data_IF_480385183684
#
_entry.id   IF_480385183684
#
_cell.length_a   1.000
_cell.length_b   1.000
_cell.length_c   1.000
_cell.angle_alpha   90.00
_cell.angle_beta   90.00
_cell.angle_gamma   90.00
#
_symmetry.space_group_name_H-M   'P 1'
#
loop_
_entity.id
_entity.type
_entity.pdbx_description
1 polymer ?
#
# COMPACT_ATOMS: atom_id res chain seq x y z
N UNK A 1 17.21 -29.20 3.46
CA UNK A 1 16.54 -28.40 4.29
C UNK A 1 15.25 -28.12 3.51
N UNK A 2 14.25 -27.57 3.64
CA UNK A 2 13.67 -26.93 2.87
C UNK A 2 13.32 -25.47 3.31
N UNK A 3 13.43 -24.81 2.08
CA UNK A 3 14.08 -23.43 1.91
C UNK A 3 13.19 -22.57 2.86
N UNK A 4 13.62 -21.80 3.76
CA UNK A 4 13.08 -20.48 4.82
C UNK A 4 12.99 -19.55 4.78
N UNK A 5 12.17 -18.74 4.99
CA UNK A 5 11.99 -17.33 4.22
C UNK A 5 12.30 -16.59 5.89
N UNK A 6 12.88 -15.65 5.76
CA UNK A 6 13.26 -14.48 6.73
C UNK A 6 11.53 -13.07 7.01
N UNK A 7 11.70 -13.24 7.77
CA UNK A 7 10.33 -11.68 8.15
C UNK A 7 10.84 -11.48 9.55
N UNK A 8 10.07 -9.75 9.54
CA UNK A 8 10.15 -9.24 10.44
C UNK A 8 8.95 -9.29 11.41
N UNK A 9 8.47 -9.76 12.50
CA UNK A 9 7.06 -10.21 12.71
C UNK A 9 6.78 -8.90 14.25
N UNK A 10 6.08 -8.16 14.07
CA UNK A 10 5.06 -7.54 14.88
C UNK A 10 4.25 -8.42 16.19
N UNK A 11 4.97 -8.77 17.01
CA UNK A 11 4.55 -10.20 17.97
C UNK A 11 3.28 -9.39 18.80
N UNK A 12 3.30 -8.14 19.03
CA UNK A 12 2.09 -7.36 19.74
C UNK A 12 2.02 -5.77 19.58
N UNK A 13 1.28 -5.26 20.28
CA UNK A 13 1.47 -3.87 20.40
C UNK A 13 2.71 -3.37 21.57
N UNK A 14 3.15 -2.28 21.11
CA UNK A 14 4.48 -1.68 22.06
C UNK A 14 5.52 -3.12 22.74
N UNK A 15 5.55 -3.98 21.48
CA UNK A 15 6.54 -5.34 21.63
C UNK A 15 7.41 -4.83 20.66
N UNK A 16 8.57 -5.32 20.95
CA UNK A 16 10.08 -5.11 20.00
C UNK A 16 9.89 -6.49 18.69
N UNK A 17 10.28 -5.77 17.51
CA UNK A 17 9.91 -6.61 16.44
C UNK A 17 10.41 -7.81 16.63
N UNK A 18 10.57 -8.88 15.97
CA UNK A 18 10.94 -10.23 16.14
C UNK A 18 11.17 -10.52 14.53
N UNK A 19 12.45 -11.37 14.62
CA UNK A 19 12.91 -11.85 13.51
C UNK A 19 12.50 -13.21 13.34
N UNK A 20 11.30 -13.87 12.52
CA UNK A 20 10.74 -15.55 12.77
C UNK A 20 11.08 -16.23 10.96
N UNK A 21 11.63 -17.08 11.31
CA UNK A 21 11.06 -18.03 9.89
C UNK A 21 10.14 -18.85 9.80
N UNK A 22 10.17 -18.75 8.21
CA UNK A 22 8.69 -18.89 7.78
C UNK A 22 9.06 -20.03 6.61
N UNK A 23 8.04 -21.33 6.56
CA UNK A 23 8.40 -22.13 5.27
C UNK A 23 8.20 -21.00 3.65
N UNK A 24 9.28 -21.74 2.52
CA UNK A 24 9.19 -20.59 1.76
C UNK A 24 7.53 -21.26 1.09
N UNK A 25 6.90 -19.80 0.44
CA UNK A 25 5.67 -20.08 0.15
C UNK A 25 5.27 -20.82 -0.93
N UNK A 26 4.28 -21.30 -0.87
CA UNK A 26 3.76 -22.19 -2.44
C UNK A 26 2.72 -21.34 -3.34
N UNK A 27 3.17 -21.08 -4.22
CA UNK A 27 1.80 -20.34 -4.74
C UNK A 27 0.54 -20.92 -4.72
N UNK A 28 -1.00 -20.53 -4.83
CA UNK A 28 -1.96 -21.11 -4.49
C UNK A 28 -2.65 -20.82 -6.14
N UNK A 29 -3.37 -21.70 -6.88
CA UNK A 29 -3.94 -21.49 -8.16
C UNK A 29 -5.02 -20.63 -8.27
N UNK A 30 -4.35 -19.41 -9.10
CA UNK A 30 -4.21 -18.28 -9.48
C UNK A 30 -3.83 -16.90 -8.60
N UNK A 31 -2.91 -17.36 -7.83
CA UNK A 31 -2.21 -16.71 -6.94
C UNK A 31 -0.56 -16.47 -7.43
N UNK A 32 0.29 -16.01 -6.92
CA UNK A 32 1.80 -15.62 -6.62
C UNK A 32 2.49 -15.81 -5.65
N UNK A 33 4.10 -16.44 -5.98
CA UNK A 33 4.92 -15.52 -5.09
C UNK A 33 5.88 -14.54 -5.19
N UNK A 34 5.73 -13.75 -4.64
CA UNK A 34 6.82 -13.03 -4.91
C UNK A 34 8.69 -12.69 -4.01
N UNK A 35 9.68 -12.50 -4.45
CA UNK A 35 10.58 -11.83 -4.17
C UNK A 35 10.16 -10.61 -3.13
N UNK A 36 10.46 -9.80 -2.08
CA UNK A 36 10.47 -8.63 -1.84
C UNK A 36 11.40 -7.86 -2.32
N UNK A 37 11.14 -6.94 -3.20
CA UNK A 37 12.07 -5.82 -3.40
C UNK A 37 12.08 -4.25 -2.49
N UNK A 38 11.15 -4.00 -2.29
CA UNK A 38 10.68 -2.93 -1.34
C UNK A 38 9.32 -2.99 -0.49
N UNK A 39 9.63 -2.43 0.76
CA UNK A 39 8.58 -2.31 1.67
C UNK A 39 8.58 -0.85 2.48
N UNK A 40 6.71 -0.64 1.91
CA UNK A 40 7.04 0.59 2.75
C UNK A 40 7.09 0.57 4.58
N UNK A 41 7.64 1.51 5.00
CA UNK A 41 7.36 1.76 6.34
C UNK A 41 6.27 3.47 6.62
N UNK A 42 5.23 3.21 6.77
CA UNK A 42 4.16 4.27 7.16
C UNK A 42 3.88 4.82 8.55
N UNK A 43 3.25 5.88 8.70
CA UNK A 43 2.08 6.19 9.71
C UNK A 43 1.32 4.92 10.34
N UNK A 44 0.98 4.10 9.24
CA UNK A 44 0.36 3.05 9.76
C UNK A 44 1.00 2.02 10.31
N UNK A 45 2.40 1.73 9.91
CA UNK A 45 2.60 0.69 10.59
C UNK A 45 3.33 1.17 12.42
N UNK A 46 3.29 2.33 12.52
CA UNK A 46 3.31 3.20 13.73
C UNK A 46 2.32 2.97 14.48
N UNK A 47 1.25 3.69 14.23
CA UNK A 47 0.33 3.33 14.54
C UNK A 47 -0.37 1.57 14.87
N UNK A 48 0.07 0.64 14.55
CA UNK A 48 0.29 -0.72 14.45
C UNK A 48 1.05 -0.73 15.43
N UNK A 49 2.47 -0.45 15.95
CA UNK A 49 3.14 -0.85 16.81
C UNK A 49 2.65 -0.38 18.66
N UNK A 50 1.73 0.86 17.69
CA UNK A 50 1.32 1.43 19.21
C UNK A 50 -0.04 0.86 19.75
N UNK A 51 -0.57 0.25 19.15
CA UNK A 51 -1.84 -0.42 19.33
C UNK A 51 -3.11 0.78 19.16
N UNK A 52 -2.77 1.53 18.11
CA UNK A 52 -3.70 2.26 18.28
C UNK A 52 -4.65 2.09 17.11
N UNK A 53 -4.74 0.99 16.08
CA UNK A 53 -5.67 -0.01 15.63
C UNK A 53 -6.68 -0.93 16.03
N UNK A 54 -7.87 -1.08 16.23
CA UNK A 54 -8.26 -1.91 16.96
C UNK A 54 -8.95 -3.25 15.63
N UNK A 55 -8.69 -4.57 16.46
CA UNK A 55 -8.30 -5.35 15.78
C UNK A 55 -7.54 -6.12 14.56
N UNK A 56 -6.39 -5.50 15.31
CA UNK A 56 -5.20 -6.59 14.72
C UNK A 56 -5.02 -7.73 15.08
N UNK A 57 -4.94 -8.93 14.19
CA UNK A 57 -4.71 -10.12 14.60
C UNK A 57 -3.33 -10.27 15.17
N UNK A 58 -2.79 -9.49 15.92
CA UNK A 58 -1.26 -10.30 16.49
C UNK A 58 -1.07 -11.49 16.77
N UNK A 59 0.22 -12.32 16.66
CA UNK A 59 1.50 -11.63 15.42
C UNK A 59 0.83 -11.45 14.35
N UNK A 60 1.38 -10.28 13.35
CA UNK A 60 1.33 -10.00 11.98
C UNK A 60 2.54 -9.58 11.42
N UNK A 61 2.60 -9.86 10.20
CA UNK A 61 4.15 -9.55 9.14
C UNK A 61 3.60 -8.20 8.62
N UNK A 62 4.20 -6.82 9.02
CA UNK A 62 3.47 -5.93 8.36
C UNK A 62 4.35 -5.40 6.88
N UNK A 63 4.33 -4.07 6.54
CA UNK A 63 3.90 -3.74 5.46
C UNK A 63 3.05 -4.19 3.91
N UNK A 64 2.43 -3.26 3.98
CA UNK A 64 1.10 -3.19 3.12
C UNK A 64 0.74 -2.52 2.01
N UNK A 65 2.21 -1.74 1.29
CA UNK A 65 2.72 -1.63 0.54
C UNK A 65 3.82 -1.74 -0.12
N UNK A 66 4.05 -2.27 -1.05
CA UNK A 66 5.28 -3.59 -1.58
C UNK A 66 5.50 -3.35 -2.88
N UNK A 67 6.59 -3.45 -3.73
CA UNK A 67 6.75 -3.55 -4.63
C UNK A 67 7.45 -4.79 -4.85
N UNK A 68 7.60 -6.19 -5.59
CA UNK A 68 8.50 -7.33 -5.55
C UNK A 68 8.79 -8.39 -7.17
N UNK A 69 9.42 -8.52 -7.00
CA UNK A 69 9.54 -9.50 -8.41
C UNK A 69 8.65 -10.72 -8.39
N UNK A 70 8.18 -11.30 -9.87
CA UNK A 70 7.13 -12.53 -9.53
C UNK A 70 8.46 -14.03 -9.69
N UNK A 71 8.29 -14.47 -8.79
CA UNK A 71 9.33 -15.65 -8.90
C UNK A 71 8.39 -16.65 -8.59
N UNK A 72 7.34 -17.52 -8.92
CA UNK A 72 6.68 -18.31 -9.15
C UNK A 72 4.96 -17.92 -9.33
N UNK A 73 3.94 -18.41 -10.42
CA UNK A 73 3.05 -18.59 -10.44
C UNK A 73 2.21 -19.61 -9.98
N UNK A 74 1.18 -19.82 -9.55
CA UNK A 74 0.05 -20.56 -9.34
C UNK A 74 -0.66 -21.09 -10.89
N UNK A 75 -0.38 -21.10 -11.99
CA UNK A 75 -1.04 -20.89 -13.23
C UNK A 75 -1.10 -19.45 -13.89
N UNK A 76 -1.94 -19.34 -15.02
CA UNK A 76 -2.10 -18.03 -15.14
C UNK A 76 -2.55 -16.95 -14.08
N UNK A 77 -1.90 -15.90 -14.20
CA UNK A 77 -2.21 -14.70 -13.43
C UNK A 77 -2.24 -13.46 -14.38
N UNK A 78 -2.91 -12.35 -14.31
CA UNK A 78 -3.52 -11.60 -15.23
C UNK A 78 -3.53 -10.29 -14.27
N UNK A 79 -2.75 -8.89 -14.91
CA UNK A 79 -2.72 -7.62 -13.82
C UNK A 79 -4.18 -7.12 -14.73
N UNK A 80 -4.30 -5.57 -14.06
CA UNK A 80 -5.62 -5.25 -13.96
C UNK A 80 -6.30 -4.91 -15.39
N UNK A 81 -5.32 -4.89 -16.60
CA UNK A 81 -5.45 -4.79 -18.06
C UNK A 81 -5.58 -5.94 -18.50
N UNK A 82 -5.10 -6.89 -18.07
CA UNK A 82 -5.65 -8.67 -18.45
C UNK A 82 -4.63 -9.10 -19.41
N UNK A 83 -3.50 -8.24 -19.10
CA UNK A 83 -2.14 -9.13 -19.62
C UNK A 83 -1.69 -10.18 -18.28
N UNK A 84 -1.16 -11.10 -19.28
CA UNK A 84 -0.40 -12.23 -18.10
C UNK A 84 0.94 -11.73 -17.15
N UNK A 85 0.89 -12.14 -16.52
CA UNK A 85 2.14 -11.75 -15.19
C UNK A 85 3.19 -12.84 -15.90
N UNK A 86 4.35 -13.03 -15.96
CA UNK A 86 5.19 -14.00 -16.12
C UNK A 86 6.21 -14.01 -14.83
N UNK A 87 6.94 -14.87 -14.74
CA UNK A 87 8.05 -15.07 -13.87
C UNK A 87 8.86 -13.59 -14.07
N UNK A 88 9.68 -13.09 -13.06
CA UNK A 88 10.43 -12.01 -13.46
C UNK A 88 10.11 -10.64 -13.51
N UNK A 89 8.40 -10.59 -13.83
CA UNK A 89 7.85 -9.56 -13.82
C UNK A 89 8.31 -8.33 -12.41
N UNK A 90 8.11 -7.09 -12.68
CA UNK A 90 8.45 -6.10 -11.32
C UNK A 90 7.19 -5.71 -10.87
N UNK A 91 6.65 -6.21 -9.73
CA UNK A 91 5.06 -5.79 -9.73
C UNK A 91 4.82 -4.95 -8.22
N UNK A 92 4.37 -4.43 -7.97
CA UNK A 92 2.70 -3.80 -7.13
C UNK A 92 1.89 -4.41 -7.33
N UNK A 93 1.08 -4.65 -5.94
CA UNK A 93 -0.27 -4.99 -5.98
C UNK A 93 -1.28 -4.24 -4.58
N UNK A 94 -2.57 -4.31 -4.78
CA UNK A 94 -3.91 -3.91 -3.87
C UNK A 94 -3.22 -4.56 -2.92
N UNK A 95 -3.06 -4.13 -1.73
CA UNK A 95 -3.24 -4.30 -0.50
C UNK A 95 -4.88 -5.02 0.36
N UNK A 96 -5.45 -4.05 0.04
CA UNK A 96 -6.75 -4.39 0.15
C UNK A 96 -7.31 -5.61 -0.81
N UNK A 97 -6.96 -7.14 -0.25
CA UNK A 97 -7.52 -8.27 -1.24
C UNK A 97 -8.75 -8.99 -1.36
N UNK A 98 -9.62 -8.32 -0.06
CA UNK A 98 -10.95 -9.13 -0.03
C UNK A 98 -11.78 -7.78 0.83
N UNK A 99 -13.33 -8.21 0.20
CA UNK A 99 -14.65 -6.76 1.11
C UNK A 99 -15.51 -7.88 0.97
N UNK A 100 -16.41 -7.41 1.64
CA UNK A 100 -18.15 -8.66 1.92
C UNK A 100 -18.55 -8.16 0.66
N UNK A 101 -18.28 -7.25 -0.04
CA UNK A 101 -19.37 -7.09 -1.50
C UNK A 101 -20.99 -6.53 -1.32
N UNK A 102 -21.42 -6.72 0.14
CA UNK A 102 -22.93 -6.59 0.16
C UNK A 102 -23.01 -5.67 1.44
N UNK A 103 -21.99 -4.59 2.14
CA UNK A 103 -22.27 -3.43 2.70
C UNK A 103 -22.45 -2.22 1.78
N UNK A 104 -23.59 -1.16 2.68
CA UNK A 104 -23.37 0.00 2.13
C UNK A 104 -21.72 0.43 1.41
N UNK A 105 -20.77 0.48 2.52
CA UNK A 105 -19.70 0.71 1.46
C UNK A 105 -18.96 0.29 0.06
N UNK A 106 -19.11 -1.02 0.53
CA UNK A 106 -19.47 -1.87 -1.01
C UNK A 106 -20.12 -1.28 -2.08
N UNK A 107 -21.60 -1.28 -1.63
CA UNK A 107 -22.31 -1.33 -2.92
C UNK A 107 -23.01 0.21 -3.20
N UNK A 108 -22.91 1.06 -2.22
CA UNK A 108 -23.58 2.11 -2.24
C UNK A 108 -22.57 3.43 -2.37
N UNK A 109 -21.97 3.29 -1.67
CA UNK A 109 -20.39 4.46 -1.24
C UNK A 109 -19.46 4.18 -2.79
N UNK A 110 -19.52 3.19 -3.06
CA UNK A 110 -18.25 2.64 -3.84
C UNK A 110 -16.69 2.95 -3.28
N UNK A 111 -16.60 3.05 -1.95
CA UNK A 111 -15.50 2.44 -1.06
C UNK A 111 -15.46 1.71 -0.06
N UNK A 112 -14.73 0.79 -1.11
CA UNK A 112 -14.40 -1.03 -0.54
C UNK A 112 -13.55 -0.69 0.63
N UNK A 113 -12.58 0.29 0.53
CA UNK A 113 -11.27 0.03 1.31
C UNK A 113 -12.03 0.56 2.95
N UNK A 114 -13.36 0.63 3.08
CA UNK A 114 -14.09 1.53 4.00
C UNK A 114 -15.15 0.17 4.47
N UNK A 115 -14.86 -1.02 3.38
CA UNK A 115 -15.53 -1.86 3.98
C UNK A 115 -15.16 -2.67 5.61
N UNK A 116 -16.09 -3.05 6.40
CA UNK A 116 -15.80 -3.39 8.02
C UNK A 116 -15.55 -4.89 8.16
N UNK A 117 -15.36 -5.31 6.63
CA UNK A 117 -14.86 -7.21 7.09
C UNK A 117 -13.74 -6.84 5.63
N UNK A 118 -13.34 -5.56 5.40
CA UNK A 118 -11.88 -5.57 4.41
C UNK A 118 -10.74 -6.86 5.46
N UNK A 119 -10.20 -7.47 4.43
CA UNK A 119 -8.53 -8.15 4.64
C UNK A 119 -7.84 -7.49 3.84
N UNK A 120 -6.39 -6.99 4.41
CA UNK A 120 -5.29 -6.12 4.29
C UNK A 120 -4.49 -6.60 4.41
N UNK A 121 -2.89 -6.61 3.58
CA UNK A 121 -1.89 -7.19 3.89
C UNK A 121 -1.27 -6.32 4.87
N UNK A 122 -0.37 -6.78 5.72
CA UNK A 122 0.37 -6.78 6.34
C UNK A 122 -0.57 -5.48 7.69
N UNK A 123 -1.68 -5.87 7.87
CA UNK A 123 -2.49 -4.93 8.92
C UNK A 123 -4.06 -6.09 9.19
N UNK A 124 -4.60 -7.03 8.44
CA UNK A 124 -5.66 -7.96 9.07
C UNK A 124 -5.46 -9.31 8.85
N UNK A 125 -4.53 -9.71 8.83
CA UNK A 125 -3.31 -11.32 8.43
C UNK A 125 -3.09 -11.65 9.37
N UNK A 126 -3.09 -12.55 9.91
CA UNK A 126 -1.94 -13.06 10.88
C UNK A 126 -0.70 -13.16 10.55
N UNK A 127 0.48 -13.84 11.16
CA UNK A 127 1.92 -14.23 10.37
C UNK A 127 1.57 -15.55 10.56
N UNK A 128 0.31 -16.30 11.31
CA UNK A 128 -0.10 -17.67 11.14
C UNK A 128 -0.69 -18.11 10.03
N UNK A 129 -1.28 -16.57 9.38
CA UNK A 129 -2.16 -17.40 7.63
C UNK A 129 -1.05 -17.73 7.02
N UNK A 130 0.15 -17.16 7.20
CA UNK A 130 1.54 -17.30 5.84
C UNK A 130 2.18 -16.09 5.43
N UNK A 131 3.13 -15.28 4.80
CA UNK A 131 3.76 -14.58 4.48
C UNK A 131 2.97 -13.39 3.63
N UNK A 132 1.85 -12.81 4.16
CA UNK A 132 0.63 -12.03 4.00
C UNK A 132 1.33 -10.49 4.37
N UNK A 133 2.41 -9.73 4.69
CA UNK A 133 3.09 -8.72 4.62
C UNK A 133 4.53 -8.43 3.97
N UNK A 134 4.71 -7.26 3.65
CA UNK A 134 5.48 -7.21 3.01
C UNK A 134 7.29 -7.11 3.86
N UNK A 135 7.37 -6.72 5.25
CA UNK A 135 8.42 -7.31 5.93
C UNK A 135 8.57 -8.81 5.77
N UNK A 136 9.13 -9.18 5.11
CA UNK A 136 9.38 -10.61 4.81
C UNK A 136 10.57 -10.28 3.17
N UNK A 137 11.23 -11.37 3.25
CA UNK A 137 11.86 -11.72 1.87
C UNK A 137 11.12 -12.49 1.26
N UNK A 138 9.74 -12.88 1.28
CA UNK A 138 9.08 -13.18 -0.17
C UNK A 138 7.39 -13.09 0.84
N UNK A 139 6.71 -12.69 -0.68
CA UNK A 139 5.45 -12.35 -0.33
C UNK A 139 4.42 -13.12 -0.81
N UNK A 140 3.63 -13.67 -0.11
CA UNK A 140 2.36 -14.81 -1.07
C UNK A 140 1.07 -13.90 -1.52
N UNK A 141 0.92 -14.12 -2.60
CA UNK A 141 -0.25 -13.10 -3.68
C UNK A 141 -1.28 -13.84 -3.44
N UNK A 142 -2.41 -13.99 -3.05
CA UNK A 142 -3.47 -14.52 -2.61
C UNK A 142 -4.52 -14.66 -4.28
N UNK A 143 -5.11 -15.78 -4.16
CA UNK A 143 -5.76 -15.73 -5.62
C UNK A 143 -6.54 -14.66 -5.27
N UNK A 144 -7.14 -13.69 -6.92
CA UNK A 144 -7.79 -12.37 -7.26
C UNK A 144 -7.63 -11.23 -6.36
N UNK A 145 -5.96 -11.30 -5.86
CA UNK A 145 -5.41 -10.07 -5.54
C UNK A 145 -4.94 -9.43 -7.11
N UNK A 146 -5.02 -8.06 -7.30
CA UNK A 146 -4.68 -7.49 -8.85
C UNK A 146 -3.73 -6.75 -8.32
N UNK A 147 -2.64 -7.48 -9.45
CA UNK A 147 -1.58 -6.48 -9.93
C UNK A 147 -1.30 -5.93 -10.56
N UNK A 148 -0.63 -5.15 -10.38
CA UNK A 148 0.23 -4.17 -11.44
C UNK A 148 1.81 -4.07 -11.55
N UNK A 149 2.36 -4.36 -12.90
CA UNK A 149 3.37 -4.08 -13.28
C UNK A 149 3.95 -3.04 -13.02
N UNK A 150 5.25 -2.84 -12.69
CA UNK A 150 5.52 -1.01 -12.54
C UNK A 150 5.65 -0.77 -14.08
N UNK A 151 5.15 0.11 -14.32
CA UNK A 151 5.29 1.03 -15.81
C UNK A 151 7.13 1.47 -15.80
N UNK A 152 7.61 1.02 -17.04
CA UNK A 152 8.54 1.59 -17.68
C UNK A 152 9.63 2.87 -17.36
N UNK A 153 10.48 2.85 -16.58
CA UNK A 153 11.16 3.86 -16.15
C UNK A 153 10.71 4.58 -14.88
N UNK A 154 10.29 3.70 -14.36
CA UNK A 154 9.39 4.01 -12.65
C UNK A 154 10.57 2.52 -12.10
N UNK A 155 11.58 3.04 -11.23
CA UNK A 155 12.03 2.12 -10.19
C UNK A 155 11.05 1.40 -8.99
N UNK A 156 11.49 0.17 -8.42
CA UNK A 156 10.77 -0.01 -7.07
C UNK A 156 10.80 1.44 -5.89
N UNK A 157 12.34 2.23 -6.06
CA UNK A 157 12.53 2.97 -4.80
C UNK A 157 11.69 4.16 -5.42
N UNK A 158 11.18 4.70 -6.63
CA UNK A 158 10.58 5.73 -6.83
C UNK A 158 9.01 5.57 -7.22
N UNK A 159 9.21 4.40 -6.79
CA UNK A 159 7.26 4.33 -6.38
C UNK A 159 6.98 3.82 -4.70
N UNK A 160 7.71 3.73 -4.31
CA UNK A 160 7.83 3.58 -2.51
C UNK A 160 7.63 4.48 -2.03
N UNK A 161 8.44 6.00 -2.97
CA UNK A 161 8.95 7.14 -2.78
C UNK A 161 7.47 7.84 -2.49
N UNK A 162 6.03 7.39 -3.27
CA UNK A 162 4.91 7.73 -3.15
C UNK A 162 4.29 6.95 -1.98
N UNK A 163 4.44 5.62 -1.78
CA UNK A 163 3.87 4.91 -1.12
C UNK A 163 2.19 4.78 -1.26
N UNK A 164 1.76 4.23 0.00
CA UNK A 164 0.30 4.90 0.23
C UNK A 164 -0.07 6.31 0.31
N UNK A 165 0.53 7.23 0.52
CA UNK A 165 0.30 8.65 0.11
C UNK A 165 0.03 9.13 -1.59
N UNK A 166 0.42 8.00 -2.15
CA UNK A 166 -0.42 8.76 -3.76
C UNK A 166 -1.24 8.09 -3.69
N UNK A 167 -1.91 7.21 -4.25
CA UNK A 167 -3.27 6.75 -4.52
C UNK A 167 -3.98 7.36 -3.18
N UNK A 168 -3.78 7.57 -1.84
CA UNK A 168 -4.47 8.18 -1.25
C UNK A 168 -4.96 9.64 -1.39
N UNK A 169 -3.55 10.28 -1.44
CA UNK A 169 -3.56 11.86 -2.14
C UNK A 169 -4.69 12.23 -3.47
N UNK A 170 -4.25 10.99 -4.60
CA UNK A 170 -4.91 11.01 -5.48
C UNK A 170 -6.48 10.67 -5.18
N UNK A 171 -6.86 9.80 -4.61
CA UNK A 171 -8.12 9.97 -4.27
C UNK A 171 -9.12 11.04 -2.90
N UNK A 172 -8.37 11.75 -2.78
CA UNK A 172 -8.83 12.67 -1.84
C UNK A 172 -9.44 13.66 -2.36
N UNK A 173 -8.52 14.08 -3.64
CA UNK A 173 -8.57 15.62 -4.65
C UNK A 173 -9.86 14.64 -5.60
N UNK A 174 -10.02 13.50 -5.80
CA UNK A 174 -10.80 12.87 -6.59
C UNK A 174 -12.35 12.96 -6.30
N UNK A 175 -12.52 12.92 -4.85
CA UNK A 175 -13.44 12.90 -3.83
C UNK A 175 -13.62 14.50 -3.65
N UNK A 176 -12.88 15.41 -3.56
CA UNK A 176 -12.64 16.89 -3.70
C UNK A 176 -13.79 17.55 -4.42
N UNK A 177 -13.46 16.92 -5.42
CA UNK A 177 -14.07 17.43 -6.86
C UNK A 177 -13.55 18.72 -7.40
N UNK A 178 -12.30 18.75 -7.30
CA UNK A 178 -11.45 20.16 -7.55
C UNK A 178 -11.59 20.09 -9.29
N UNK A 179 -11.41 21.40 -9.30
CA UNK A 179 -12.15 22.36 -10.40
C UNK A 179 -11.01 22.98 -10.92
N UNK A 180 -10.98 23.43 -12.28
CA UNK A 180 -10.59 24.27 -13.02
C UNK A 180 -10.08 25.70 -12.23
N UNK A 181 -9.24 26.50 -11.60
CA UNK A 181 -9.65 27.33 -11.19
C UNK A 181 -10.20 27.75 -9.11
N UNK A 182 -9.72 26.62 -9.36
CA UNK A 182 -9.83 26.23 -7.46
C UNK A 182 -9.05 26.74 -6.86
N UNK A 183 -9.15 27.48 -5.64
CA UNK A 183 -7.91 27.81 -4.49
C UNK A 183 -8.33 26.43 -3.78
N UNK A 184 -7.15 25.51 -3.58
CA UNK A 184 -7.10 24.50 -2.49
C UNK A 184 -6.47 24.43 -1.20
N UNK A 185 -6.83 24.13 -0.09
CA UNK A 185 -6.29 24.47 1.21
C UNK A 185 -5.59 22.50 1.27
N UNK A 186 -4.55 22.36 1.33
CA UNK A 186 -4.66 20.93 2.18
C UNK A 186 -3.84 21.01 3.59
N UNK A 187 -4.26 20.12 4.42
CA UNK A 187 -4.10 20.16 6.22
C UNK A 187 -3.25 19.30 6.19
N UNK A 188 -1.92 18.73 6.13
CA UNK A 188 -0.94 18.27 6.18
C UNK A 188 0.07 18.48 5.43
N UNK A 189 1.37 18.47 5.89
CA UNK A 189 2.61 18.32 4.99
C UNK A 189 3.10 16.91 5.30
N UNK A 190 2.71 16.06 5.57
CA UNK A 190 3.08 14.18 5.04
C UNK A 190 2.95 14.16 3.86
N UNK A 191 3.14 12.62 3.21
CA UNK A 191 3.01 12.11 2.27
C UNK A 191 1.77 12.39 1.35
N UNK A 192 0.89 11.76 2.43
CA UNK A 192 -0.45 12.71 1.58
C UNK A 192 -1.07 13.54 1.09
N UNK A 193 -0.45 14.47 2.30
CA UNK A 193 -0.46 15.79 1.69
C UNK A 193 0.06 16.55 0.50
N UNK A 194 1.39 15.82 0.26
CA UNK A 194 2.19 16.06 -0.44
C UNK A 194 1.71 15.98 -1.58
N UNK A 195 1.45 14.77 -1.72
CA UNK A 195 0.64 14.01 -3.13
C UNK A 195 -0.67 15.08 -3.27
N UNK A 196 -1.12 15.04 -1.93
CA UNK A 196 -2.81 15.51 -2.44
C UNK A 196 -2.54 17.09 -3.23
N UNK A 197 -1.97 18.04 -3.12
CA UNK A 197 -1.23 19.06 -3.19
C UNK A 197 -0.58 19.24 -4.67
N UNK A 198 -0.26 18.27 -4.68
CA UNK A 198 0.38 17.72 -5.95
C UNK A 198 -0.65 17.60 -7.52
N UNK A 199 -1.54 16.57 -6.59
CA UNK A 199 -3.00 15.86 -7.70
C UNK A 199 -4.27 17.24 -7.54
N UNK A 200 -3.98 18.04 -6.74
CA UNK A 200 -4.85 19.17 -6.87
C UNK A 200 -4.57 20.36 -7.72
N UNK A 201 -3.00 20.22 -8.18
CA UNK A 201 -2.66 21.15 -9.23
C UNK A 201 -2.69 19.98 -10.75
N UNK A 202 -2.72 19.21 -10.57
CA UNK A 202 -2.73 18.33 -12.15
C UNK A 202 -4.09 18.60 -12.49
N UNK A 203 -5.43 18.48 -10.86
CA UNK A 203 -6.62 18.76 -11.43
C UNK A 203 -7.25 20.26 -11.65
N UNK A 204 -6.19 21.31 -12.17
CA UNK A 204 -6.44 22.25 -12.64
C UNK A 204 -6.68 23.27 -11.35
N UNK A 205 -6.54 23.48 -10.49
CA UNK A 205 -6.44 24.57 -9.08
C UNK A 205 -5.20 25.31 -9.53
N UNK A 206 -6.33 26.41 -9.14
CA UNK A 206 -5.25 27.92 -9.55
C UNK A 206 -4.50 28.24 -8.50
N UNK A 207 -4.19 27.55 -7.25
CA UNK A 207 -3.46 27.96 -6.44
C UNK A 207 -4.05 26.39 -5.00
N UNK A 208 -2.75 26.25 -4.56
CA UNK A 208 -2.74 25.44 -3.50
C UNK A 208 -1.91 25.30 -2.75
N UNK A 209 -2.97 25.95 -1.10
CA UNK A 209 -1.40 25.91 -0.03
C UNK A 209 -1.48 25.08 0.70
N UNK A 210 -0.12 24.78 1.44
CA UNK A 210 -0.44 23.69 2.43
C UNK A 210 0.15 24.51 3.69
N UNK A 211 -0.45 23.79 4.68
CA UNK A 211 -0.51 23.68 6.12
C UNK A 211 -0.31 22.70 6.97
N UNK A 212 1.02 23.08 7.30
CA UNK A 212 1.61 22.17 8.20
C UNK A 212 3.16 22.25 8.42
N UNK A 213 3.63 20.85 9.35
CA UNK A 213 4.79 20.84 9.71
C UNK A 213 5.67 19.80 9.89
N UNK A 214 6.66 19.46 9.49
CA UNK A 214 7.62 20.53 10.01
C UNK A 214 8.00 21.67 8.69
N UNK A 215 8.83 22.41 9.30
CA UNK A 215 8.77 23.89 7.85
C UNK A 215 9.73 22.64 6.78
N UNK A 216 11.13 22.21 6.85
CA UNK A 216 11.52 21.41 5.99
C UNK A 216 9.99 20.40 4.96
N UNK A 217 9.22 19.98 5.71
CA UNK A 217 7.86 19.52 4.51
C UNK A 217 7.29 20.38 3.81
N UNK A 218 7.01 21.79 4.23
CA UNK A 218 6.23 23.17 3.65
C UNK A 218 7.35 23.35 2.78
N UNK A 219 8.78 23.41 2.36
CA UNK A 219 9.97 23.76 1.80
C UNK A 219 9.47 23.01 0.85
N UNK A 220 9.63 21.21 1.07
CA UNK A 220 9.14 20.40 -0.36
C UNK A 220 7.72 20.83 -0.85
N UNK A 221 6.85 21.22 -0.27
CA UNK A 221 5.66 21.47 -1.17
C UNK A 221 5.30 22.53 -1.99
N UNK A 222 6.40 23.34 -1.68
CA UNK A 222 6.55 24.75 -2.67
C UNK A 222 7.58 24.64 -3.76
N UNK A 223 8.74 23.30 -3.49
CA UNK A 223 9.36 22.85 -4.33
C UNK A 223 8.50 22.25 -5.32
N UNK A 224 7.34 21.37 -4.89
CA UNK A 224 6.47 21.16 -5.70
C UNK A 224 5.34 21.46 -6.10
N UNK A 225 5.57 22.75 -6.44
CA UNK A 225 4.35 23.84 -6.72
C UNK A 225 3.59 24.57 -6.04
N UNK A 226 3.35 24.41 -4.73
CA UNK A 226 2.59 24.87 -3.78
C UNK A 226 3.08 26.89 -3.55
N UNK A 227 1.63 27.31 -3.85
CA UNK A 227 1.90 28.80 -3.42
C UNK A 227 2.29 29.64 -2.30
N UNK A 228 1.97 28.34 -1.05
CA UNK A 228 2.47 28.61 0.55
C UNK A 228 1.49 27.59 1.38
#
# INVERSE_FOLDING_TARGET
MPESILAAVMPGARRPIEHRRFPAPIPRPGGAVLETIASEVCGTDVHLHHGRLAGVPFPIIPGHVNCGRVLETGGPVFDVEGREILPGAVVTFFDVFATCGSCWHCLVAKSATRCPSRKVYGITTSAEDGLLGGWAERIEILPGVRMLPLPEGISPEDFMGGGCGLPTGFHAVERAGISLGDTVVVQGSGPVGLNAAIFAQLSGALAVYVVGAPRARLEAATRLGAAG
#
